data_IF_617436782734
#
_entry.id   IF_617436782734
#
_cell.length_a   1.000
_cell.length_b   1.000
_cell.length_c   1.000
_cell.angle_alpha   90.00
_cell.angle_beta   90.00
_cell.angle_gamma   90.00
#
_symmetry.space_group_name_H-M   'P 1'
#
loop_
_entity.id
_entity.type
_entity.pdbx_description
1 polymer ?
#
# COMPACT_ATOMS: atom_id res chain seq x y z
N UNK A 1 9.10 11.70 4.44
CA UNK A 1 8.03 10.96 3.86
C UNK A 1 6.92 11.75 2.99
N UNK A 2 6.32 11.23 2.02
CA UNK A 2 5.94 11.75 1.00
C UNK A 2 4.36 10.98 0.72
N UNK A 3 3.67 11.60 1.36
CA UNK A 3 1.76 11.02 0.85
C UNK A 3 1.11 12.03 -0.08
N UNK A 4 1.00 11.37 -1.71
CA UNK A 4 0.02 11.76 -2.40
C UNK A 4 -0.56 10.83 -3.16
N UNK A 5 -1.75 11.27 -3.77
CA UNK A 5 -2.05 10.37 -5.02
C UNK A 5 -0.93 9.27 -5.82
N UNK A 6 -1.80 7.74 -5.53
CA UNK A 6 -0.77 7.01 -6.30
C UNK A 6 -1.17 7.07 -7.76
N UNK A 7 -2.21 7.69 -8.26
CA UNK A 7 -3.05 7.31 -9.50
C UNK A 7 -2.15 8.61 -10.58
N UNK A 8 -1.30 8.41 -11.57
CA UNK A 8 -0.92 8.79 -12.85
C UNK A 8 -2.38 9.26 -13.51
N UNK A 9 -2.85 8.96 -13.76
CA UNK A 9 -4.50 9.15 -14.26
C UNK A 9 -5.79 8.47 -13.58
N UNK A 10 -6.66 9.36 -13.32
CA UNK A 10 -7.67 8.51 -12.30
C UNK A 10 -9.20 9.43 -13.06
N UNK A 11 -10.23 8.62 -13.86
CA UNK A 11 -10.99 8.87 -14.18
C UNK A 11 -12.06 8.04 -13.23
N UNK A 12 -13.02 8.57 -12.36
CA UNK A 12 -13.92 8.32 -11.48
C UNK A 12 -14.97 7.58 -12.32
N UNK A 13 -15.90 6.44 -12.01
CA UNK A 13 -16.76 5.81 -12.42
C UNK A 13 -18.14 7.34 -11.99
N UNK A 14 -19.53 7.85 -13.15
CA UNK A 14 -20.25 8.32 -12.93
C UNK A 14 -21.20 7.89 -14.19
N UNK A 15 -22.43 8.51 -13.80
CA UNK A 15 -23.74 8.45 -14.59
C UNK A 15 -23.99 9.70 -14.93
N UNK A 16 -23.94 10.46 -16.09
CA UNK A 16 -24.58 11.04 -16.91
C UNK A 16 -25.53 11.36 -17.45
N UNK A 17 -26.69 11.81 -16.59
CA UNK A 17 -28.34 11.43 -16.62
C UNK A 17 -28.64 12.26 -17.81
N UNK A 18 -28.32 13.24 -18.15
CA UNK A 18 -28.77 14.67 -19.20
C UNK A 18 -28.14 13.75 -20.60
N UNK A 19 -27.38 12.51 -20.41
CA UNK A 19 -26.53 12.21 -22.20
C UNK A 19 -27.08 10.72 -22.16
N UNK A 20 -27.78 10.36 -20.93
CA UNK A 20 -27.89 8.41 -20.38
C UNK A 20 -26.74 7.87 -20.76
N UNK A 21 -25.31 8.17 -20.47
CA UNK A 21 -23.93 7.74 -20.53
C UNK A 21 -23.63 7.34 -19.10
N UNK A 22 -23.40 6.28 -19.03
CA UNK A 22 -22.44 5.63 -17.65
C UNK A 22 -20.69 5.88 -18.17
N UNK A 23 -19.91 6.07 -17.55
CA UNK A 23 -18.57 6.04 -17.40
C UNK A 23 -18.09 5.62 -16.57
N UNK A 24 -17.21 4.32 -17.16
CA UNK A 24 -16.76 3.16 -16.33
C UNK A 24 -15.27 4.18 -15.91
N UNK A 25 -14.70 3.94 -14.80
CA UNK A 25 -14.01 3.88 -13.56
C UNK A 25 -12.61 3.71 -14.55
N UNK A 26 -11.84 4.30 -14.96
CA UNK A 26 -10.50 4.00 -15.67
C UNK A 26 -9.27 5.01 -14.66
N UNK A 27 -8.25 3.85 -14.29
CA UNK A 27 -7.20 4.29 -13.51
C UNK A 27 -5.88 3.90 -13.94
N UNK A 28 -4.85 4.78 -13.80
CA UNK A 28 -3.30 4.46 -14.06
C UNK A 28 -2.65 4.65 -13.11
N UNK A 29 -2.06 3.46 -12.18
CA UNK A 29 -1.19 3.29 -10.81
C UNK A 29 0.15 3.62 -11.04
N UNK A 30 0.79 4.38 -9.85
CA UNK A 30 2.13 4.57 -10.24
C UNK A 30 2.61 3.81 -8.74
N UNK A 31 3.65 2.55 -9.87
CA UNK A 31 4.25 1.75 -8.18
C UNK A 31 5.49 2.71 -7.11
N UNK A 32 5.89 3.92 -8.01
CA UNK A 32 6.93 5.00 -7.02
C UNK A 32 6.37 5.81 -6.07
N UNK A 33 4.98 6.04 -6.32
CA UNK A 33 4.28 6.58 -5.45
C UNK A 33 3.67 5.83 -4.52
N UNK A 34 3.19 4.76 -4.77
CA UNK A 34 2.45 3.95 -3.81
C UNK A 34 3.36 3.30 -2.87
N UNK A 35 4.67 2.94 -3.15
CA UNK A 35 5.68 2.50 -2.68
C UNK A 35 6.11 3.88 -1.41
N UNK A 36 6.09 4.89 -1.98
CA UNK A 36 6.10 5.90 -1.06
C UNK A 36 5.29 6.06 0.10
N UNK A 37 3.96 6.07 -0.36
CA UNK A 37 3.01 5.86 0.66
C UNK A 37 2.94 4.89 1.81
N UNK A 38 3.69 3.78 1.28
CA UNK A 38 3.85 2.56 1.69
C UNK A 38 5.26 2.90 3.32
N UNK A 39 5.95 3.38 2.49
CA UNK A 39 6.94 4.12 3.41
C UNK A 39 6.60 4.89 4.54
N UNK A 40 5.54 5.67 3.92
CA UNK A 40 4.91 7.00 5.07
C UNK A 40 4.38 6.38 6.19
N UNK A 41 3.81 5.26 5.59
CA UNK A 41 2.93 4.91 6.83
C UNK A 41 3.29 3.63 7.48
N UNK A 42 4.65 3.42 7.15
CA UNK A 42 5.38 2.72 8.08
C UNK A 42 6.60 3.15 9.32
N UNK A 43 6.75 4.64 8.51
CA UNK A 43 7.40 5.41 9.50
C UNK A 43 7.03 6.28 10.27
N UNK A 44 5.33 6.15 10.05
CA UNK A 44 4.91 7.06 11.44
C UNK A 44 4.49 6.14 12.65
N UNK A 45 4.25 4.53 12.43
CA UNK A 45 4.07 3.89 13.39
C UNK A 45 5.21 3.03 14.00
N UNK A 46 6.62 2.96 13.28
CA UNK A 46 8.41 2.47 13.96
C UNK A 46 8.99 3.54 14.44
N UNK A 47 8.56 4.67 14.35
CA UNK A 47 8.69 6.40 15.11
C UNK A 47 8.39 7.35 15.07
N UNK A 48 8.53 7.96 15.94
CA UNK A 48 7.95 9.27 16.55
C UNK A 48 8.81 10.65 15.56
N UNK A 49 9.96 10.57 15.25
CA UNK A 49 10.98 11.56 14.17
C UNK A 49 10.13 11.46 12.98
N UNK A 50 8.86 11.46 12.86
CA UNK A 50 8.11 11.53 11.35
C UNK A 50 7.50 12.56 10.58
N UNK A 51 8.19 13.62 9.55
CA UNK A 51 7.14 14.28 8.85
C UNK A 51 6.74 13.70 7.86
N UNK A 52 5.80 13.97 7.39
CA UNK A 52 5.28 13.12 6.42
C UNK A 52 4.96 14.67 5.27
N UNK A 53 4.97 15.11 4.58
CA UNK A 53 4.21 16.18 2.97
C UNK A 53 3.21 15.41 2.34
N UNK A 54 2.33 16.00 2.54
CA UNK A 54 0.63 15.14 2.03
C UNK A 54 0.03 16.40 1.48
N UNK A 55 -0.44 15.73 0.06
CA UNK A 55 -2.15 16.32 -0.32
C UNK A 55 -3.06 15.97 0.31
N UNK A 56 -4.26 16.30 -0.06
CA UNK A 56 -5.18 16.37 0.24
C UNK A 56 -5.98 14.54 0.40
N UNK A 57 -5.09 13.84 -0.43
CA UNK A 57 -5.28 12.22 -0.25
C UNK A 57 -5.01 12.04 1.07
N UNK A 58 -4.43 12.48 2.17
CA UNK A 58 -4.44 12.18 3.55
C UNK A 58 -5.38 11.54 4.51
N UNK A 59 -6.65 12.48 4.11
CA UNK A 59 -8.31 12.55 4.41
C UNK A 59 -8.86 11.44 3.72
N UNK A 60 -8.60 10.56 2.69
CA UNK A 60 -8.94 9.44 2.45
C UNK A 60 -8.74 8.02 3.19
N UNK A 61 -9.90 7.35 3.41
CA UNK A 61 -9.64 6.66 4.52
C UNK A 61 -8.03 5.25 3.53
N UNK A 62 -7.10 4.91 4.55
CA UNK A 62 -6.28 3.97 4.54
C UNK A 62 -6.89 3.02 5.68
N UNK A 63 -7.94 2.31 5.95
CA UNK A 63 -8.23 1.36 6.62
C UNK A 63 -7.75 1.87 8.18
N UNK A 64 -8.15 1.07 8.70
CA UNK A 64 -7.68 1.10 10.22
C UNK A 64 -6.63 0.71 10.64
N UNK A 65 -5.80 1.54 11.48
CA UNK A 65 -4.69 1.84 11.51
C UNK A 65 -4.16 0.63 12.05
N UNK A 66 -5.03 -0.44 12.67
CA UNK A 66 -4.51 -1.40 13.74
C UNK A 66 -4.19 -3.14 12.65
N UNK A 67 -5.36 -2.77 11.71
CA UNK A 67 -5.01 -3.48 10.41
C UNK A 67 -4.17 -4.20 9.87
N UNK A 68 -3.47 -2.87 9.48
CA UNK A 68 -1.88 -2.39 8.67
C UNK A 68 -0.85 -3.09 9.67
N UNK A 69 -1.21 -2.46 10.91
CA UNK A 69 0.33 -3.14 11.67
C UNK A 69 0.06 -4.86 11.89
N UNK A 70 -0.81 -5.37 12.57
CA UNK A 70 -1.45 -7.00 12.30
C UNK A 70 -1.04 -7.31 10.78
N UNK A 71 -1.09 -6.70 9.47
CA UNK A 71 -0.64 -7.15 8.63
C UNK A 71 1.30 -7.44 8.74
N UNK A 72 1.74 -7.18 9.80
CA UNK A 72 2.99 -6.96 9.81
C UNK A 72 3.90 -8.31 9.71
N UNK A 73 4.61 -8.84 8.66
CA UNK A 73 5.50 -10.07 9.79
C UNK A 73 6.72 -9.34 10.66
N UNK A 74 6.82 -9.56 11.98
CA UNK A 74 8.05 -9.46 12.88
C UNK A 74 9.09 -10.36 12.91
N UNK A 75 9.67 -10.30 12.50
CA UNK A 75 11.03 -11.06 12.77
C UNK A 75 12.27 -10.59 13.63
N UNK A 76 13.04 -11.35 14.27
CA UNK A 76 14.57 -10.91 14.36
C UNK A 76 14.98 -12.36 14.52
N UNK A 77 16.72 -11.62 14.73
CA UNK A 77 17.93 -12.65 15.15
C UNK A 77 17.33 -13.41 15.97
N UNK A 78 17.57 -14.92 15.87
CA UNK A 78 17.61 -16.08 16.45
C UNK A 78 15.26 -16.89 17.48
N UNK A 79 14.70 -15.71 16.00
CA UNK A 79 13.24 -16.45 15.87
C UNK A 79 13.39 -17.97 15.49
N UNK A 80 12.71 -18.88 16.04
CA UNK A 80 12.79 -20.46 16.12
C UNK A 80 12.07 -20.66 14.81
N UNK A 81 12.08 -19.93 13.65
CA UNK A 81 11.14 -19.58 12.64
C UNK A 81 11.54 -20.59 11.35
N UNK A 82 10.97 -21.50 11.04
CA UNK A 82 11.74 -22.35 9.42
C UNK A 82 11.74 -21.14 8.43
N UNK A 83 11.95 -21.28 7.52
CA UNK A 83 11.99 -21.01 6.03
C UNK A 83 10.76 -20.63 5.32
N UNK A 84 10.11 -22.58 5.60
CA UNK A 84 8.56 -22.56 4.95
C UNK A 84 7.93 -21.72 6.21
N UNK A 85 7.60 -21.79 7.41
CA UNK A 85 6.40 -20.84 8.12
C UNK A 85 6.89 -19.36 7.65
N UNK A 86 7.72 -19.39 7.98
CA UNK A 86 8.32 -17.94 6.84
C UNK A 86 7.21 -17.56 5.32
N UNK A 87 7.45 -18.33 4.64
CA UNK A 87 6.63 -18.25 3.21
C UNK A 87 5.25 -18.21 3.31
N UNK A 88 4.75 -19.25 4.04
CA UNK A 88 3.00 -18.89 4.15
C UNK A 88 2.84 -17.84 4.86
N UNK A 89 3.65 -17.17 5.78
CA UNK A 89 2.85 -15.73 6.61
C UNK A 89 3.47 -15.38 5.57
N UNK A 90 4.13 -14.64 4.59
CA UNK A 90 4.38 -14.23 3.11
C UNK A 90 3.35 -13.83 2.15
N UNK A 91 2.80 -15.19 2.11
CA UNK A 91 1.41 -15.76 1.11
C UNK A 91 0.54 -14.64 1.44
N UNK A 92 -0.17 -14.86 2.96
CA UNK A 92 -0.96 -13.83 3.56
C UNK A 92 -0.79 -12.37 3.41
N UNK A 93 0.69 -11.61 3.40
CA UNK A 93 0.69 -10.35 3.30
C UNK A 93 0.77 -10.21 2.02
N UNK A 94 0.01 -11.24 1.11
CA UNK A 94 0.00 -10.44 -0.63
C UNK A 94 1.12 -10.03 -1.45
N UNK A 95 2.14 -10.28 -0.87
CA UNK A 95 3.49 -10.66 -1.77
C UNK A 95 3.65 -11.80 -2.72
N UNK A 96 3.77 -11.28 -3.50
CA UNK A 96 4.13 -12.34 -5.07
C UNK A 96 5.35 -12.79 -4.88
N UNK A 97 5.97 -14.29 -4.55
CA UNK A 97 6.48 -14.84 -5.00
C UNK A 97 7.42 -14.67 -6.39
N UNK A 98 8.95 -14.40 -6.40
CA UNK A 98 9.36 -14.27 -7.97
C UNK A 98 10.85 -15.22 -7.43
N UNK A 99 10.67 -16.38 -8.37
CA UNK A 99 11.73 -16.93 -8.64
C UNK A 99 13.10 -16.50 -9.34
N UNK A 100 12.87 -15.49 -9.81
CA UNK A 100 14.00 -14.61 -10.56
C UNK A 100 14.70 -13.96 -9.85
N UNK A 101 15.36 -14.19 -8.17
CA UNK A 101 16.56 -13.51 -8.20
C UNK A 101 17.75 -14.05 -8.47
N UNK A 102 18.14 -14.19 -10.06
CA UNK A 102 19.07 -14.88 -10.08
C UNK A 102 20.34 -13.79 -9.75
N UNK A 103 21.89 -14.27 -9.11
CA UNK A 103 22.27 -13.47 -8.50
C UNK A 103 23.31 -13.32 -9.47
#
# INVERSE_FOLDING_TARGET
EYFVSYYDFFRPEAYLAVKDVYVEKASVVNRKIDSLRHSATRSLFERRDTIVVASVSCIYGLGVPTAYLNAALRLRVGDPLSPREVGLRVEGLRYEVCEDATV
#
